data_IF_242841642331
#
_entry.id   IF_242841642331
#
_cell.length_a   1.000
_cell.length_b   1.000
_cell.length_c   1.000
_cell.angle_alpha   90.00
_cell.angle_beta   90.00
_cell.angle_gamma   90.00
#
_symmetry.space_group_name_H-M   'P 1'
#
loop_
_entity.id
_entity.type
_entity.pdbx_description
1 polymer ?
#
# COMPACT_ATOMS: atom_id res chain seq x y z
N UNK A 1 6.78 -48.47 -10.89
CA UNK A 1 6.91 -47.32 -12.65
C UNK A 1 6.62 -48.57 -13.46
N UNK A 2 5.23 -49.14 -13.99
CA UNK A 2 5.10 -50.12 -14.62
C UNK A 2 5.85 -50.82 -16.27
N UNK A 3 5.73 -51.17 -16.21
CA UNK A 3 6.83 -51.73 -17.33
C UNK A 3 5.51 -51.22 -18.81
N UNK A 4 4.01 -51.15 -18.47
CA UNK A 4 3.45 -50.52 -19.42
C UNK A 4 3.61 -49.37 -20.05
N UNK A 5 3.97 -48.04 -18.58
CA UNK A 5 4.13 -46.89 -18.58
C UNK A 5 5.42 -46.27 -19.55
N UNK A 6 6.41 -46.98 -19.48
CA UNK A 6 7.75 -47.29 -20.36
C UNK A 6 7.87 -47.89 -22.15
N UNK A 7 6.93 -48.49 -22.10
CA UNK A 7 6.41 -48.72 -23.28
C UNK A 7 5.51 -47.69 -24.16
N UNK A 8 4.37 -47.28 -23.19
CA UNK A 8 3.80 -46.43 -23.56
C UNK A 8 4.26 -44.55 -23.97
N UNK A 9 5.63 -44.66 -23.37
CA UNK A 9 6.86 -43.80 -23.29
C UNK A 9 7.39 -43.29 -24.90
N UNK A 10 7.73 -44.74 -25.09
CA UNK A 10 8.67 -45.53 -26.08
C UNK A 10 7.70 -45.31 -27.63
N UNK A 11 6.76 -45.76 -27.48
CA UNK A 11 5.67 -45.73 -28.46
C UNK A 11 5.75 -44.45 -28.72
N UNK A 12 5.08 -42.88 -27.47
CA UNK A 12 4.79 -42.05 -27.93
C UNK A 12 5.95 -41.00 -27.89
N UNK A 13 7.30 -41.16 -27.86
CA UNK A 13 8.02 -40.37 -27.42
C UNK A 13 8.35 -39.41 -28.72
N UNK A 14 8.17 -39.67 -29.95
CA UNK A 14 8.38 -38.24 -30.69
C UNK A 14 7.47 -37.49 -30.66
N UNK A 15 6.21 -37.97 -30.41
CA UNK A 15 4.76 -36.89 -30.05
C UNK A 15 4.94 -36.17 -29.22
N UNK A 16 5.33 -36.54 -28.08
CA UNK A 16 5.89 -36.60 -26.90
C UNK A 16 6.89 -34.66 -26.97
N UNK A 17 7.71 -35.33 -27.40
CA UNK A 17 9.09 -34.54 -27.67
C UNK A 17 8.45 -33.25 -29.13
N UNK A 18 7.85 -33.73 -29.88
CA UNK A 18 7.34 -32.70 -30.46
C UNK A 18 6.27 -31.63 -29.97
N UNK A 19 5.49 -32.12 -29.15
CA UNK A 19 4.64 -31.53 -28.00
C UNK A 19 5.61 -30.50 -27.48
N UNK A 20 6.19 -31.32 -26.79
CA UNK A 20 7.34 -30.30 -25.62
C UNK A 20 8.00 -29.41 -26.64
N UNK A 21 8.82 -29.34 -27.65
CA UNK A 21 9.32 -28.68 -28.89
C UNK A 21 8.49 -27.43 -28.85
N UNK A 22 7.34 -27.32 -29.18
CA UNK A 22 6.27 -26.49 -30.13
C UNK A 22 5.73 -25.65 -28.54
N UNK A 23 5.77 -26.26 -27.20
CA UNK A 23 5.87 -25.97 -25.98
C UNK A 23 6.98 -24.84 -25.87
N UNK A 24 7.90 -25.24 -25.75
CA UNK A 24 9.31 -25.02 -25.62
C UNK A 24 9.11 -23.35 -26.59
N UNK A 25 9.40 -23.61 -27.96
CA UNK A 25 9.13 -22.43 -28.73
C UNK A 25 8.10 -21.42 -28.30
N UNK A 26 6.60 -21.63 -28.10
CA UNK A 26 5.53 -20.41 -27.46
C UNK A 26 6.42 -20.47 -26.12
N UNK A 27 6.76 -20.81 -25.12
CA UNK A 27 7.26 -20.31 -24.17
C UNK A 27 8.69 -19.46 -24.02
N UNK A 28 9.51 -19.46 -25.06
CA UNK A 28 10.19 -18.87 -25.37
C UNK A 28 10.24 -17.48 -26.06
N UNK A 29 9.10 -17.39 -27.45
CA UNK A 29 8.72 -16.16 -27.91
C UNK A 29 7.79 -15.62 -27.15
N UNK A 30 7.03 -16.09 -25.98
CA UNK A 30 6.41 -14.98 -25.25
C UNK A 30 6.95 -14.55 -24.38
N UNK A 31 7.90 -15.32 -23.89
CA UNK A 31 8.96 -14.68 -23.17
C UNK A 31 10.18 -13.47 -23.43
N UNK A 32 10.82 -13.88 -24.56
CA UNK A 32 11.07 -12.85 -25.16
C UNK A 32 10.18 -11.98 -25.79
N UNK A 33 8.66 -11.43 -26.10
CA UNK A 33 8.61 -10.48 -26.30
C UNK A 33 7.94 -9.90 -24.67
N UNK A 34 7.29 -10.78 -23.89
CA UNK A 34 7.32 -10.12 -22.36
C UNK A 34 8.44 -9.21 -22.03
N UNK A 35 9.95 -9.80 -22.16
CA UNK A 35 11.01 -9.21 -21.94
C UNK A 35 11.64 -7.86 -22.72
N UNK A 36 11.65 -8.07 -24.26
CA UNK A 36 11.62 -6.80 -25.01
C UNK A 36 10.61 -6.19 -24.67
N UNK A 37 9.64 -5.72 -25.14
CA UNK A 37 8.57 -4.86 -24.93
C UNK A 37 7.95 -4.08 -23.89
N UNK A 38 7.89 -5.17 -22.48
CA UNK A 38 7.56 -4.37 -21.55
C UNK A 38 8.42 -4.14 -20.57
N UNK A 39 9.79 -4.06 -21.17
CA UNK A 39 11.26 -3.64 -20.16
C UNK A 39 11.09 -2.39 -20.66
N UNK A 40 11.03 -1.99 -22.24
CA UNK A 40 11.43 -1.15 -23.23
C UNK A 40 10.39 0.06 -22.70
N UNK A 41 8.98 -0.34 -22.57
CA UNK A 41 7.85 0.79 -22.37
C UNK A 41 8.76 0.99 -20.25
N UNK A 42 8.92 0.19 -19.83
CA UNK A 42 8.70 0.33 -18.52
C UNK A 42 9.92 1.11 -18.12
N UNK A 43 11.11 0.81 -19.12
CA UNK A 43 12.55 1.65 -18.65
C UNK A 43 12.14 3.32 -19.48
N UNK A 44 10.98 3.54 -20.35
CA UNK A 44 10.61 4.96 -21.01
C UNK A 44 10.03 4.91 -19.54
N UNK A 45 8.86 4.50 -19.43
CA UNK A 45 8.14 4.95 -18.11
C UNK A 45 8.97 5.42 -16.77
N UNK A 46 9.98 4.73 -16.72
CA UNK A 46 10.95 5.16 -15.60
C UNK A 46 11.75 6.58 -15.44
N UNK A 47 12.30 6.83 -17.10
CA UNK A 47 12.50 7.31 -17.61
C UNK A 47 12.05 8.80 -17.71
N UNK A 48 10.77 8.84 -17.83
CA UNK A 48 10.08 10.28 -18.04
C UNK A 48 9.47 10.36 -16.42
N UNK A 49 8.93 9.62 -15.73
CA UNK A 49 8.58 9.88 -14.17
C UNK A 49 9.86 10.43 -13.88
N UNK A 50 10.99 10.03 -13.98
CA UNK A 50 12.48 10.67 -13.34
C UNK A 50 12.29 11.97 -13.86
N UNK A 51 12.55 12.41 -15.11
CA UNK A 51 12.92 13.79 -15.64
C UNK A 51 11.37 14.83 -15.09
N UNK A 52 10.18 14.33 -15.62
CA UNK A 52 9.52 14.93 -14.37
C UNK A 52 9.39 15.19 -13.01
N UNK A 53 9.68 14.10 -12.27
CA UNK A 53 9.51 14.42 -11.14
C UNK A 53 11.01 15.56 -10.83
N UNK A 54 12.13 15.73 -11.11
CA UNK A 54 13.14 16.55 -11.54
C UNK A 54 12.92 17.66 -11.84
N UNK A 55 12.15 18.20 -13.01
CA UNK A 55 12.24 18.94 -13.75
C UNK A 55 11.01 19.51 -13.18
N UNK A 56 10.03 19.28 -12.91
CA UNK A 56 9.03 19.63 -12.27
C UNK A 56 7.84 19.80 -11.52
N UNK A 57 7.69 18.29 -10.77
CA UNK A 57 7.14 17.98 -9.59
C UNK A 57 8.08 18.12 -8.30
N UNK A 58 9.30 18.15 -8.43
CA UNK A 58 10.38 18.28 -6.84
C UNK A 58 10.44 20.14 -6.80
N UNK A 59 10.52 20.72 -8.26
CA UNK A 59 10.81 22.36 -8.11
C UNK A 59 9.38 23.06 -7.51
N UNK A 60 8.02 22.57 -7.85
CA UNK A 60 6.56 23.11 -7.27
C UNK A 60 6.39 22.78 -5.87
N UNK A 61 6.67 21.03 -5.30
CA UNK A 61 6.66 20.63 -4.16
C UNK A 61 7.69 21.69 -2.59
N UNK A 62 8.82 22.21 -3.40
CA UNK A 62 9.64 22.68 -2.55
C UNK A 62 9.40 24.42 -2.62
N UNK A 63 8.98 24.52 -3.66
CA UNK A 63 8.01 25.94 -3.89
C UNK A 63 7.32 26.43 -2.81
N UNK A 64 6.09 25.46 -2.90
CA UNK A 64 4.96 25.43 -2.23
C UNK A 64 5.08 25.49 -0.90
N UNK A 65 5.71 24.68 -0.73
CA UNK A 65 6.08 24.14 0.68
C UNK A 65 6.99 25.58 1.72
N UNK A 66 7.58 26.38 0.89
CA UNK A 66 8.44 27.50 1.28
C UNK A 66 7.44 28.78 1.51
N UNK A 67 6.68 28.68 0.38
CA UNK A 67 5.21 29.58 0.11
C UNK A 67 4.70 29.24 1.38
N UNK A 68 3.93 28.15 2.35
CA UNK A 68 3.00 27.97 2.97
C UNK A 68 3.76 28.13 4.64
N UNK A 69 4.89 28.30 4.47
CA UNK A 69 5.96 29.12 5.20
C UNK A 69 5.53 29.96 6.18
N UNK A 70 5.84 31.10 5.19
CA UNK A 70 5.28 32.28 5.07
C UNK A 70 4.16 32.55 5.77
N UNK A 71 4.37 33.58 7.24
CA UNK A 71 2.95 33.95 7.60
C UNK A 71 2.48 35.45 7.02
N UNK A 72 3.46 35.95 6.84
CA UNK A 72 3.17 37.47 6.27
C UNK A 72 2.54 37.44 5.13
N UNK A 73 1.24 38.28 4.60
CA UNK A 73 -0.07 38.52 4.07
C UNK A 73 0.99 38.48 2.15
N UNK A 74 2.07 39.65 2.68
CA UNK A 74 2.60 40.90 1.21
C UNK A 74 3.32 39.55 1.20
N UNK A 75 4.21 39.31 1.66
CA UNK A 75 5.34 38.39 0.85
C UNK A 75 5.02 36.93 0.71
N UNK A 76 4.29 36.52 0.88
CA UNK A 76 3.45 35.40 0.84
C UNK A 76 2.83 35.54 -0.84
N UNK A 77 2.14 36.63 -0.69
CA UNK A 77 1.87 37.27 -2.41
C UNK A 77 2.38 36.86 -3.54
N UNK A 78 3.67 37.93 -2.64
CA UNK A 78 5.11 37.96 -4.05
C UNK A 78 5.63 36.73 -4.35
N UNK A 79 5.75 35.74 -3.45
CA UNK A 79 5.97 34.42 -3.55
C UNK A 79 5.57 33.65 -4.26
N UNK A 80 4.12 33.98 -4.69
CA UNK A 80 2.93 32.87 -5.51
C UNK A 80 2.71 33.61 -6.67
N UNK A 81 3.42 35.54 -7.27
CA UNK A 81 3.73 36.11 -8.04
C UNK A 81 4.53 35.17 -8.63
N UNK A 82 5.82 35.08 -7.96
CA UNK A 82 7.30 34.20 -8.11
C UNK A 82 7.24 33.07 -9.16
N UNK A 83 6.06 32.57 -8.08
CA UNK A 83 5.58 31.09 -8.75
C UNK A 83 5.27 30.60 -9.74
N UNK A 84 3.94 31.64 -10.23
CA UNK A 84 3.04 31.59 -11.51
C UNK A 84 3.38 32.36 -12.54
N UNK A 85 4.64 33.28 -12.08
CA UNK A 85 5.51 33.59 -13.37
C UNK A 85 6.51 32.92 -13.46
N UNK A 86 6.72 31.74 -12.54
CA UNK A 86 8.02 30.67 -13.15
C UNK A 86 6.91 29.33 -13.74
N UNK A 87 5.98 28.85 -13.25
CA UNK A 87 5.14 28.19 -13.50
C UNK A 87 3.61 28.47 -13.87
N UNK A 88 3.39 28.63 -15.17
CA UNK A 88 2.33 29.04 -15.84
C UNK A 88 1.96 28.19 -17.13
N UNK A 89 0.46 27.76 -17.57
CA UNK A 89 0.50 26.71 -18.65
C UNK A 89 0.79 27.52 -19.93
N UNK A 90 1.21 28.46 -19.78
CA UNK A 90 2.30 28.70 -21.12
C UNK A 90 3.81 28.41 -21.20
N UNK A 91 4.19 28.28 -19.80
CA UNK A 91 5.74 28.37 -19.65
C UNK A 91 6.41 26.77 -19.94
N UNK A 92 5.33 25.98 -19.08
CA UNK A 92 5.19 24.73 -18.59
C UNK A 92 4.29 23.94 -19.14
N UNK A 93 4.56 22.84 -20.38
CA UNK A 93 3.20 21.64 -20.23
C UNK A 93 3.02 20.68 -19.62
N UNK A 94 1.77 21.87 -19.48
CA UNK A 94 1.07 21.08 -18.34
C UNK A 94 0.73 19.55 -18.41
N UNK A 95 0.66 19.27 -19.85
CA UNK A 95 0.50 16.90 -19.68
C UNK A 95 1.49 16.83 -19.00
N UNK A 96 2.40 17.13 -18.50
CA UNK A 96 3.61 16.23 -18.02
C UNK A 96 3.48 16.22 -16.23
N UNK A 97 2.53 17.29 -16.19
CA UNK A 97 2.23 16.93 -14.91
C UNK A 97 1.28 15.24 -14.57
N UNK A 98 0.86 14.82 -15.86
CA UNK A 98 0.66 13.70 -15.10
C UNK A 98 -0.86 13.11 -14.54
N UNK A 99 -1.16 13.73 -13.74
CA UNK A 99 -2.02 13.43 -13.26
C UNK A 99 -3.55 14.78 -13.24
N UNK A 100 -4.43 14.51 -13.84
CA UNK A 100 -5.66 15.17 -14.48
C UNK A 100 -6.21 15.80 -13.30
N UNK A 101 -5.93 15.39 -11.66
CA UNK A 101 -6.69 16.13 -10.52
C UNK A 101 -5.63 17.61 -10.05
N UNK A 102 -4.29 17.00 -10.29
CA UNK A 102 -3.18 17.82 -10.26
C UNK A 102 -3.39 18.99 -11.41
N UNK A 103 -3.12 18.64 -12.35
CA UNK A 103 -4.10 19.67 -13.59
C UNK A 103 -4.81 20.63 -13.22
N UNK A 104 -6.19 19.89 -12.92
CA UNK A 104 -7.00 20.74 -12.62
C UNK A 104 -6.84 21.87 -11.33
N UNK A 105 -6.65 21.28 -10.06
CA UNK A 105 -6.26 22.44 -9.02
C UNK A 105 -5.13 23.26 -9.27
N UNK A 106 -4.12 23.08 -10.40
CA UNK A 106 -3.04 23.80 -10.81
C UNK A 106 -3.90 25.26 -11.34
N UNK A 107 -4.55 24.43 -12.30
CA UNK A 107 -4.96 25.85 -13.20
C UNK A 107 -6.11 27.01 -12.41
N UNK A 108 -6.90 25.60 -11.51
CA UNK A 108 -7.78 26.59 -10.28
C UNK A 108 -7.40 27.42 -9.59
N UNK A 109 -5.83 27.22 -9.13
CA UNK A 109 -5.32 27.58 -8.64
C UNK A 109 -4.82 28.97 -9.31
N UNK A 110 -4.09 29.04 -10.22
CA UNK A 110 -3.35 29.99 -11.22
C UNK A 110 -4.82 31.16 -11.40
N UNK A 111 -5.98 30.89 -12.05
CA UNK A 111 -7.34 31.64 -11.52
C UNK A 111 -7.75 32.02 -10.66
N UNK A 112 -7.51 31.90 -9.76
CA UNK A 112 -7.92 32.44 -8.64
C UNK A 112 -6.76 33.69 -8.00
N UNK A 113 -5.22 33.09 -8.56
CA UNK A 113 -4.20 34.16 -8.44
C UNK A 113 -4.91 35.57 -8.63
N UNK A 114 -4.76 35.21 -10.21
CA UNK A 114 -5.05 36.20 -11.10
C UNK A 114 -6.08 37.05 -10.82
N UNK A 115 -7.67 36.97 -10.06
CA UNK A 115 -8.41 37.15 -9.50
C UNK A 115 -8.30 38.50 -8.24
N UNK A 116 -6.89 37.53 -7.43
CA UNK A 116 -6.45 38.93 -6.65
C UNK A 116 -5.38 40.28 -7.02
N UNK A 117 -4.99 39.47 -8.35
CA UNK A 117 -4.46 41.00 -9.16
C UNK A 117 -5.36 41.84 -9.49
N UNK A 118 -6.65 41.51 -9.86
CA UNK A 118 -7.41 42.81 -10.37
C UNK A 118 -7.98 43.48 -9.05
N UNK A 119 -8.23 42.17 -8.18
CA UNK A 119 -9.40 42.86 -6.96
C UNK A 119 -8.64 42.56 -5.65
N UNK A 120 -8.61 43.12 -4.90
CA UNK A 120 -7.64 42.78 -3.57
C UNK A 120 -8.77 42.92 -2.31
N UNK A 121 -9.33 42.00 -2.38
CA UNK A 121 -10.46 41.34 -1.64
C UNK A 121 -9.75 40.25 -0.75
N UNK A 122 -9.82 40.66 0.43
CA UNK A 122 -9.89 39.53 1.87
C UNK A 122 -10.44 38.09 1.27
N UNK A 123 -11.54 38.02 0.98
CA UNK A 123 -12.51 36.70 0.43
C UNK A 123 -11.67 36.53 -0.32
N UNK A 124 -10.91 36.69 -1.73
CA UNK A 124 -10.40 36.28 -3.12
C UNK A 124 -8.85 35.78 -2.52
N UNK A 125 -8.38 36.59 -1.31
CA UNK A 125 -7.12 35.61 -0.55
C UNK A 125 -7.17 34.87 -0.10
N UNK A 126 -8.22 34.35 0.77
CA UNK A 126 -8.78 33.45 1.63
C UNK A 126 -8.97 32.08 0.42
N UNK A 127 -9.76 32.42 -0.79
CA UNK A 127 -9.48 31.58 -1.61
C UNK A 127 -8.62 31.01 -2.47
N UNK A 128 -7.37 31.79 -2.85
CA UNK A 128 -6.22 31.29 -3.38
C UNK A 128 -5.84 30.64 -2.06
N UNK A 129 -5.65 31.11 -0.93
CA UNK A 129 -4.43 29.87 0.39
C UNK A 129 -5.35 28.52 0.25
N UNK A 130 -6.86 28.51 0.33
CA UNK A 130 -7.18 27.11 0.25
C UNK A 130 -6.83 26.57 -0.81
N UNK A 131 -6.97 27.16 -2.36
CA UNK A 131 -6.32 26.35 -3.36
C UNK A 131 -5.06 25.85 -3.17
N UNK A 132 -4.22 26.73 -2.77
CA UNK A 132 -2.89 26.20 -2.59
C UNK A 132 -2.46 25.61 -1.54
N UNK A 133 -3.31 25.29 -0.63
CA UNK A 133 -3.21 24.57 0.20
C UNK A 133 -3.23 23.38 -0.03
N UNK A 134 -4.81 23.03 -0.97
CA UNK A 134 -5.07 22.13 -1.54
C UNK A 134 -4.04 21.07 -2.88
N UNK A 135 -3.59 22.40 -3.84
CA UNK A 135 -2.64 21.74 -4.67
C UNK A 135 -1.14 21.39 -3.53
N UNK A 136 -0.79 22.13 -3.01
CA UNK A 136 0.35 21.20 -2.12
C UNK A 136 0.32 19.95 -1.97
N UNK A 137 -0.78 19.68 -1.27
CA UNK A 137 -1.38 18.66 -0.51
C UNK A 137 -0.92 17.36 -1.95
N UNK A 138 -1.74 17.82 -3.04
CA UNK A 138 -1.87 16.74 -3.96
C UNK A 138 -0.21 16.51 -4.95
N UNK A 139 0.24 17.95 -4.44
CA UNK A 139 1.54 17.61 -5.29
C UNK A 139 2.82 16.75 -4.53
N UNK A 140 2.32 16.99 -2.86
CA UNK A 140 3.14 16.11 -2.29
C UNK A 140 2.66 14.78 -2.35
N UNK A 141 1.80 14.10 -2.29
CA UNK A 141 1.42 13.11 -2.61
C UNK A 141 1.45 12.21 -3.70
N UNK A 142 1.61 13.47 -5.14
CA UNK A 142 2.81 12.77 -6.46
C UNK A 142 3.48 12.69 -6.33
N UNK A 143 4.45 13.79 -5.65
CA UNK A 143 5.82 13.43 -5.68
C UNK A 143 6.35 12.34 -4.36
N UNK A 144 5.85 12.11 -3.49
CA UNK A 144 6.54 10.59 -3.27
C UNK A 144 6.11 9.69 -3.61
N UNK A 145 4.85 9.43 -4.08
CA UNK A 145 4.23 8.32 -5.42
C UNK A 145 5.22 7.88 -6.48
N UNK A 146 5.87 9.43 -7.19
CA UNK A 146 7.03 8.85 -8.16
C UNK A 146 7.98 8.76 -7.54
N UNK A 147 8.34 9.17 -6.13
CA UNK A 147 9.56 8.81 -5.42
C UNK A 147 9.45 7.20 -5.38
N UNK A 148 9.00 7.17 -4.47
CA UNK A 148 8.51 5.46 -4.45
C UNK A 148 8.86 4.56 -5.48
N UNK A 149 8.13 5.16 -6.57
CA UNK A 149 7.93 4.31 -7.93
C UNK A 149 9.40 4.40 -8.18
N UNK A 150 10.28 5.54 -8.80
CA UNK A 150 11.50 5.84 -9.34
C UNK A 150 12.32 4.65 -8.43
N UNK A 151 12.16 5.26 -6.83
CA UNK A 151 13.33 4.68 -5.99
C UNK A 151 13.02 3.14 -5.62
N UNK A 152 11.52 2.66 -5.51
CA UNK A 152 11.45 0.88 -5.12
C UNK A 152 12.38 0.11 -4.93
N UNK A 153 13.06 0.23 -6.04
CA UNK A 153 14.40 -0.97 -5.66
C UNK A 153 15.72 -0.30 -5.64
N UNK A 154 15.69 0.61 -5.11
CA UNK A 154 17.18 1.86 -4.56
C UNK A 154 17.91 0.57 -3.19
N UNK A 155 16.68 0.17 -2.38
CA UNK A 155 17.36 -0.30 -1.35
C UNK A 155 17.81 -1.18 -1.43
N UNK A 156 17.28 -2.04 -2.30
CA UNK A 156 17.75 -3.64 -2.89
C UNK A 156 19.27 -3.55 -3.78
N UNK A 157 19.05 -2.59 -4.37
CA UNK A 157 20.39 -2.16 -4.94
C UNK A 157 21.40 -2.41 -4.44
N UNK A 158 21.06 -1.80 -3.20
CA UNK A 158 22.37 -1.12 -2.18
C UNK A 158 22.86 -1.77 -1.41
N UNK A 159 21.86 -2.88 -1.41
CA UNK A 159 22.13 -3.95 -0.56
C UNK A 159 23.18 -5.12 -1.50
N UNK A 160 22.85 -5.15 -2.27
CA UNK A 160 23.27 -5.93 -3.31
C UNK A 160 24.29 -5.90 -4.12
N UNK A 161 24.60 -4.44 -4.30
CA UNK A 161 26.04 -4.08 -4.73
C UNK A 161 27.52 -4.66 -3.94
N UNK A 162 27.09 -4.61 -2.69
CA UNK A 162 28.05 -4.69 -1.56
C UNK A 162 28.05 -6.44 -1.71
N UNK A 163 27.52 -7.32 -2.15
CA UNK A 163 27.15 -8.57 -1.81
C UNK A 163 28.36 -9.72 -3.05
N UNK A 164 28.63 -10.76 -2.35
CA UNK A 164 30.10 -11.34 -3.01
C UNK A 164 28.70 -11.85 -4.53
N UNK A 165 29.03 -12.35 -5.59
CA UNK A 165 28.27 -12.71 -6.56
C UNK A 165 27.29 -13.78 -6.76
N UNK A 166 28.13 -14.80 -5.72
CA UNK A 166 27.10 -15.92 -5.59
C UNK A 166 26.04 -15.87 -4.63
N UNK A 167 26.22 -14.94 -3.76
CA UNK A 167 24.85 -14.59 -2.94
C UNK A 167 24.20 -13.32 -3.36
N UNK A 168 24.37 -12.98 -4.39
CA UNK A 168 23.29 -12.10 -5.23
C UNK A 168 22.82 -13.10 -5.91
N UNK A 169 23.48 -13.65 -6.70
CA UNK A 169 22.70 -14.70 -7.28
C UNK A 169 21.84 -15.85 -6.92
N UNK A 170 22.12 -15.87 -5.54
CA UNK A 170 21.54 -17.06 -4.66
C UNK A 170 19.83 -16.01 -4.26
N UNK A 171 20.11 -15.15 -4.15
CA UNK A 171 19.39 -13.96 -3.77
C UNK A 171 18.10 -13.76 -4.63
N UNK A 172 18.63 -13.75 -6.21
CA UNK A 172 17.73 -13.61 -7.11
C UNK A 172 17.28 -15.13 -7.39
N UNK A 173 18.04 -15.91 -7.39
CA UNK A 173 16.77 -17.44 -6.80
C UNK A 173 15.89 -17.46 -6.34
N UNK A 174 16.24 -17.07 -5.38
CA UNK A 174 15.31 -17.05 -4.19
C UNK A 174 14.04 -16.23 -4.35
N UNK A 175 13.87 -15.12 -4.82
CA UNK A 175 12.81 -14.46 -5.33
C UNK A 175 12.26 -15.03 -6.87
N UNK A 176 13.07 -15.56 -7.54
CA UNK A 176 12.44 -16.10 -8.66
C UNK A 176 11.72 -17.12 -8.05
N UNK A 177 12.27 -18.38 -6.93
CA UNK A 177 11.35 -19.44 -6.17
C UNK A 177 10.05 -18.83 -5.47
N UNK A 178 10.16 -17.75 -4.69
CA UNK A 178 9.32 -16.94 -4.12
C UNK A 178 8.03 -16.76 -5.10
N UNK A 179 8.12 -16.11 -6.06
CA UNK A 179 7.28 -15.67 -7.30
C UNK A 179 6.74 -17.04 -7.76
N UNK A 180 7.20 -18.07 -7.87
CA UNK A 180 6.97 -19.21 -8.30
C UNK A 180 6.10 -20.18 -7.81
N UNK A 181 6.29 -19.89 -6.65
CA UNK A 181 5.55 -20.83 -5.43
C UNK A 181 4.07 -19.89 -5.06
N UNK A 182 4.56 -18.44 -5.64
CA UNK A 182 3.32 -17.61 -5.13
C UNK A 182 2.02 -17.86 -6.46
N UNK A 183 2.70 -17.91 -7.60
CA UNK A 183 2.16 -18.63 -8.75
C UNK A 183 1.11 -19.75 -8.64
N UNK A 184 2.11 -20.87 -7.84
CA UNK A 184 1.71 -22.08 -7.83
C UNK A 184 0.69 -22.34 -6.72
N UNK A 185 0.76 -21.37 -5.73
CA UNK A 185 -0.27 -21.26 -4.91
C UNK A 185 -1.64 -20.72 -5.06
N UNK A 186 -1.41 -19.99 -5.73
CA UNK A 186 -2.92 -19.23 -6.76
C UNK A 186 -3.41 -20.05 -7.26
N UNK A 187 -2.93 -21.02 -8.39
CA UNK A 187 -3.29 -21.89 -9.38
C UNK A 187 -3.66 -23.47 -7.92
N UNK A 188 -3.32 -23.74 -6.96
CA UNK A 188 -3.66 -24.69 -6.08
C UNK A 188 -5.13 -24.11 -5.85
N UNK A 189 -4.80 -22.78 -5.15
CA UNK A 189 -6.31 -21.85 -4.63
C UNK A 189 -7.33 -22.03 -5.80
N UNK A 190 -7.09 -21.71 -7.27
CA UNK A 190 -8.09 -21.81 -7.93
C UNK A 190 -8.36 -23.04 -8.21
N UNK A 191 -7.89 -23.95 -8.29
CA UNK A 191 -8.34 -25.36 -8.70
C UNK A 191 -9.00 -26.11 -7.09
N UNK A 192 -8.59 -25.79 -5.94
CA UNK A 192 -9.20 -26.51 -4.98
C UNK A 192 -10.85 -25.65 -4.96
N UNK A 193 -10.74 -24.57 -4.53
CA UNK A 193 -12.23 -23.78 -5.34
C UNK A 193 -12.75 -24.44 -6.01
N UNK A 194 -12.78 -24.91 -7.27
CA UNK A 194 -13.15 -24.85 -8.62
C UNK A 194 -13.69 -26.66 -8.28
N UNK A 195 -12.90 -27.11 -7.39
CA UNK A 195 -13.67 -28.28 -7.09
C UNK A 195 -14.71 -28.65 -6.19
N UNK A 196 -14.13 -27.80 -4.83
CA UNK A 196 -15.09 -27.00 -3.87
C UNK A 196 -16.48 -26.89 -4.36
N UNK A 197 -16.52 -26.39 -6.20
CA UNK A 197 -17.87 -25.83 -6.26
C UNK A 197 -18.69 -26.96 -7.06
N UNK A 198 -17.69 -28.13 -7.94
CA UNK A 198 -18.28 -28.96 -8.37
C UNK A 198 -18.73 -30.24 -8.25
N UNK A 199 -18.09 -29.95 -6.42
CA UNK A 199 -18.46 -31.18 -6.24
C UNK A 199 -19.61 -31.03 -4.64
N UNK A 200 -19.83 -30.20 -4.75
CA UNK A 200 -21.71 -29.40 -4.24
C UNK A 200 -22.41 -29.82 -5.39
N UNK A 201 -22.41 -29.43 -6.39
CA UNK A 201 -23.04 -29.65 -7.49
C UNK A 201 -23.45 -31.27 -8.15
N UNK A 202 -22.18 -31.99 -7.85
CA UNK A 202 -22.47 -33.19 -8.20
C UNK A 202 -22.48 -34.12 -7.02
N UNK A 203 -23.15 -33.65 -5.77
CA UNK A 203 -22.43 -34.20 -4.74
C UNK A 203 -22.05 -35.28 -4.32
N UNK A 204 -20.83 -35.27 -5.41
CA UNK A 204 -19.76 -36.48 -5.09
C UNK A 204 -18.47 -35.58 -4.80
N UNK A 205 -18.42 -36.18 -3.17
CA UNK A 205 -16.86 -35.54 -2.82
C UNK A 205 -16.06 -36.73 -2.68
N UNK A 206 -14.67 -36.29 -3.45
CA UNK A 206 -13.77 -37.10 -3.62
C UNK A 206 -12.85 -36.51 -2.46
N UNK A 207 -12.77 -37.46 -1.24
CA UNK A 207 -11.79 -36.95 -0.55
C UNK A 207 -10.13 -37.03 -0.53
N UNK A 208 -9.67 -38.05 -1.38
CA UNK A 208 -8.33 -37.90 -1.89
C UNK A 208 -7.99 -37.03 -2.47
N UNK A 209 -8.61 -36.62 -3.82
CA UNK A 209 -8.62 -35.35 -4.73
C UNK A 209 -8.34 -33.89 -4.14
N UNK A 210 -9.32 -33.65 -2.95
CA UNK A 210 -9.14 -32.92 -1.97
C UNK A 210 -7.86 -32.61 -1.44
N UNK A 211 -7.83 -33.65 -0.76
CA UNK A 211 -6.87 -34.00 0.11
C UNK A 211 -5.17 -33.29 -0.58
N UNK A 212 -5.43 -34.12 -1.78
CA UNK A 212 -4.09 -33.82 -2.98
C UNK A 212 -3.87 -32.21 -2.95
N UNK A 213 -5.28 -31.86 -3.43
CA UNK A 213 -5.37 -30.22 -3.65
C UNK A 213 -4.63 -29.38 -2.61
N UNK A 214 -5.34 -29.41 -1.17
CA UNK A 214 -5.09 -28.97 0.26
C UNK A 214 -4.02 -29.20 0.35
N UNK A 215 -3.08 -30.25 0.44
CA UNK A 215 -1.16 -30.19 0.48
C UNK A 215 -0.83 -29.64 -0.33
N UNK A 216 -0.82 -29.56 -1.70
CA UNK A 216 -0.42 -28.88 -2.70
C UNK A 216 -0.55 -27.07 -2.39
N UNK A 217 -1.67 -27.02 -1.93
CA UNK A 217 -1.87 -25.53 -1.62
C UNK A 217 -1.00 -24.97 -0.40
N UNK A 218 -1.40 -25.97 0.74
CA UNK A 218 -0.22 -25.84 1.94
C UNK A 218 1.00 -25.67 1.45
N UNK A 219 1.84 -26.74 0.94
CA UNK A 219 3.23 -26.87 0.90
C UNK A 219 3.77 -25.98 -0.32
N UNK A 220 2.74 -25.37 -0.92
CA UNK A 220 3.25 -24.03 -1.96
C UNK A 220 3.46 -22.69 -1.33
N UNK A 221 2.42 -22.57 -0.01
CA UNK A 221 1.95 -21.49 0.33
C UNK A 221 3.18 -21.55 1.57
N UNK A 222 3.41 -22.28 2.32
CA UNK A 222 4.68 -22.61 3.18
C UNK A 222 6.15 -22.50 2.68
N UNK A 223 6.11 -23.01 1.37
CA UNK A 223 7.36 -22.07 0.62
C UNK A 223 7.51 -20.96 0.05
N UNK A 224 6.28 -20.42 -0.30
CA UNK A 224 5.90 -18.87 -0.24
C UNK A 224 6.51 -17.89 0.90
N UNK A 225 6.05 -18.08 1.97
CA UNK A 225 6.70 -17.46 3.25
C UNK A 225 8.05 -18.22 3.24
N UNK A 226 8.47 -19.36 3.17
CA UNK A 226 9.91 -19.24 3.77
C UNK A 226 10.87 -18.52 2.93
N UNK A 227 10.89 -18.54 1.75
CA UNK A 227 11.70 -17.73 0.17
C UNK A 227 11.34 -16.14 1.07
N UNK A 228 10.08 -15.57 1.34
CA UNK A 228 9.88 -14.37 1.65
C UNK A 228 10.14 -14.08 2.85
N UNK A 229 10.24 -14.77 3.68
CA UNK A 229 11.39 -14.76 5.25
C UNK A 229 12.49 -14.50 4.61
N UNK A 230 13.55 -15.24 4.24
CA UNK A 230 14.57 -15.39 3.27
C UNK A 230 15.15 -13.68 3.32
N UNK A 231 13.91 -13.62 1.85
CA UNK A 231 14.13 -12.33 0.99
C UNK A 231 14.39 -10.90 1.83
N UNK A 232 13.18 -11.31 2.83
CA UNK A 232 13.06 -9.80 3.83
C UNK A 232 14.64 -9.59 4.41
N UNK A 233 14.76 -11.34 5.10
CA UNK A 233 15.80 -10.76 5.87
C UNK A 233 17.38 -10.31 5.29
N UNK A 234 17.40 -10.58 4.09
CA UNK A 234 18.62 -10.46 3.37
C UNK A 234 18.29 -8.92 2.71
N UNK A 235 17.23 -8.62 1.95
CA UNK A 235 16.96 -7.23 1.78
C UNK A 235 15.44 -6.40 2.84
N UNK A 236 16.06 -5.74 3.29
CA UNK A 236 15.28 -4.06 2.99
C UNK A 236 14.87 -3.84 1.92
N UNK A 237 13.82 -4.07 1.45
CA UNK A 237 13.06 -4.15 0.22
C UNK A 237 11.99 -2.69 -0.33
N UNK A 238 11.90 -1.97 0.92
CA UNK A 238 10.82 -1.09 1.54
C UNK A 238 10.98 0.30 1.49
N UNK A 239 11.25 1.15 0.63
CA UNK A 239 11.12 2.51 -0.07
C UNK A 239 9.27 2.56 -0.17
N UNK A 240 8.77 1.20 0.24
CA UNK A 240 7.67 1.12 -0.32
C UNK A 240 6.60 0.57 1.17
N UNK A 241 5.78 1.86 1.14
CA UNK A 241 4.80 1.22 2.18
C UNK A 241 4.34 -0.52 1.85
N UNK A 242 4.29 -1.51 2.34
CA UNK A 242 3.90 -2.75 2.01
C UNK A 242 2.52 -3.01 2.47
N UNK A 243 1.42 -4.07 2.05
CA UNK A 243 0.56 -4.34 1.93
C UNK A 243 0.41 -4.80 4.05
N UNK A 244 1.33 -5.08 4.75
CA UNK A 244 1.58 -5.02 5.72
C UNK A 244 2.23 -3.92 6.98
N UNK A 245 2.52 -2.73 6.14
CA UNK A 245 2.60 -1.92 6.79
C UNK A 245 0.63 -0.69 6.86
N UNK A 246 0.30 -1.30 5.57
CA UNK A 246 -1.32 -0.96 5.36
C UNK A 246 -2.09 -1.64 6.47
N UNK A 247 -2.35 -3.15 6.63
CA UNK A 247 -2.84 -4.11 7.14
C UNK A 247 -1.97 -3.56 8.96
N UNK A 248 -1.60 -3.11 9.03
CA UNK A 248 -0.62 -2.57 10.36
C UNK A 248 -0.45 -1.49 11.13
N UNK A 249 -1.48 -0.11 9.22
CA UNK A 249 -1.99 1.07 10.08
C UNK A 249 -3.56 0.73 10.47
N UNK A 250 -4.19 -0.35 9.51
CA UNK A 250 -5.74 -0.74 9.96
C UNK A 250 -5.30 -0.99 10.93
N UNK A 251 -4.48 -2.38 11.53
CA UNK A 251 -4.83 -2.56 12.72
C UNK A 251 -4.61 -1.97 13.88
N UNK A 252 -3.41 -0.72 13.34
CA UNK A 252 -3.55 0.33 14.77
C UNK A 252 -4.96 1.47 15.16
N UNK A 253 -5.47 1.85 13.72
CA UNK A 253 -6.71 2.59 13.44
C UNK A 253 -7.81 1.89 14.35
N UNK A 254 -7.87 0.66 14.28
CA UNK A 254 -9.00 -0.40 14.24
C UNK A 254 -8.88 -0.37 15.83
N UNK A 255 -7.56 -0.64 16.50
CA UNK A 255 -7.65 -1.13 17.95
C UNK A 255 -7.48 0.58 18.23
N UNK A 256 -7.53 1.76 17.87
CA UNK A 256 -7.23 3.42 18.00
C UNK A 256 -8.69 2.98 18.64
N UNK A 257 -9.79 3.14 17.43
CA UNK A 257 -11.09 3.26 17.64
C UNK A 257 -11.92 2.42 18.74
N UNK A 258 -11.44 0.88 18.70
CA UNK A 258 -11.92 -0.03 19.85
C UNK A 258 -11.54 0.63 20.73
N UNK A 259 -10.51 1.19 21.41
CA UNK A 259 -10.16 1.71 22.44
C UNK A 259 -10.47 2.88 23.18
N UNK A 260 -10.68 3.90 22.28
CA UNK A 260 -11.65 4.94 22.37
C UNK A 260 -13.08 4.58 22.58
N UNK A 261 -13.84 3.83 21.69
CA UNK A 261 -14.92 3.04 22.18
C UNK A 261 -14.81 2.62 23.39
N UNK A 262 -14.52 1.50 24.15
CA UNK A 262 -14.04 1.38 25.42
C UNK A 262 -14.26 2.04 26.49
N UNK A 263 -13.22 3.48 26.22
CA UNK A 263 -12.74 4.25 27.28
C UNK A 263 -13.77 5.21 27.78
N UNK A 264 -15.16 5.38 26.91
CA UNK A 264 -16.26 5.60 27.22
C UNK A 264 -17.33 5.23 28.02
N UNK A 265 -17.88 3.37 28.39
CA UNK A 265 -18.13 2.66 28.84
C UNK A 265 -17.75 2.64 30.27
N UNK A 266 -15.86 2.60 30.06
CA UNK A 266 -15.81 2.11 31.37
C UNK A 266 -15.04 3.37 32.31
N UNK A 267 -15.08 4.62 31.49
CA UNK A 267 -15.56 5.48 32.24
C UNK A 267 -16.78 5.85 33.14
N UNK A 268 -18.02 5.56 32.47
CA UNK A 268 -19.33 5.60 32.86
C UNK A 268 -19.86 4.50 33.63
N UNK A 269 -19.00 3.38 33.68
CA UNK A 269 -19.12 2.52 34.71
C UNK A 269 -18.53 2.88 36.04
N UNK A 270 -17.24 3.62 36.03
CA UNK A 270 -16.66 3.87 36.89
C UNK A 270 -16.86 5.03 37.59
N UNK A 271 -17.55 6.11 37.09
CA UNK A 271 -18.77 6.91 37.56
C UNK A 271 -20.04 6.47 38.72
N UNK A 272 -20.58 5.67 38.06
CA UNK A 272 -21.95 4.60 38.52
C UNK A 272 -21.25 4.21 39.74
N UNK A 273 -20.08 3.12 39.48
CA UNK A 273 -19.44 2.42 40.82
C UNK A 273 -19.35 3.91 42.53
N UNK A 274 -18.37 4.46 41.98
CA UNK A 274 -18.18 5.89 42.50
C UNK A 274 -19.57 6.23 43.10
N UNK A 275 -20.34 6.58 42.47
CA UNK A 275 -21.88 6.85 42.96
C UNK A 275 -22.49 6.22 43.96
N UNK A 276 -22.28 4.80 43.38
CA UNK A 276 -22.65 3.60 44.49
C UNK A 276 -22.07 3.89 45.63
N UNK A 277 -20.72 3.45 45.95
CA UNK A 277 -20.33 3.92 47.14
C UNK A 277 -20.73 5.28 47.95
N UNK A 278 -20.73 5.76 47.02
CA UNK A 278 -20.57 7.06 48.47
C UNK A 278 -22.32 6.67 48.72
N UNK A 279 -23.19 6.33 47.83
CA UNK A 279 -24.65 6.25 48.53
C UNK A 279 -24.66 5.11 49.53
N UNK A 280 -24.07 4.26 49.29
CA UNK A 280 -23.74 3.21 51.06
C UNK A 280 -22.95 3.32 51.66
N UNK A 281 -21.81 4.67 51.55
CA UNK A 281 -21.08 5.45 52.73
C UNK A 281 -22.03 5.90 53.68
N UNK A 282 -22.95 6.27 53.04
CA UNK A 282 -23.99 7.76 53.60
C UNK A 282 -25.52 6.48 54.40
N UNK A 283 -25.66 5.60 53.72
CA UNK A 283 -26.76 4.83 54.60
C UNK A 283 -26.06 4.08 55.61
N UNK A 284 -24.84 3.27 55.40
CA UNK A 284 -24.24 3.07 56.91
C UNK A 284 -23.49 4.12 57.89
N UNK A 285 -23.38 5.65 57.62
CA UNK A 285 -23.74 6.39 58.54
C UNK A 285 -24.82 6.39 58.96
N UNK A 286 -26.12 6.17 58.00
CA UNK A 286 -26.97 6.69 58.50
C UNK A 286 -27.73 5.70 59.99
N UNK A 287 -27.19 4.67 59.09
CA UNK A 287 -27.76 3.21 60.30
C UNK A 287 -26.78 3.65 61.54
N UNK A 288 -25.73 3.27 61.46
CA UNK A 288 -24.45 4.18 62.44
C UNK A 288 -25.36 5.05 63.71
N UNK A 289 -25.66 6.25 63.05
CA UNK A 289 -26.44 7.12 63.77
C UNK A 289 -27.96 6.58 64.18
N UNK A 290 -28.72 5.82 63.58
CA UNK A 290 -29.88 5.28 64.28
C UNK A 290 -29.38 4.24 65.03
N UNK A 291 -28.90 3.38 65.32
CA UNK A 291 -28.45 2.49 66.46
C UNK A 291 -27.44 2.94 67.79
N UNK A 292 -27.18 4.77 67.13
CA UNK A 292 -26.14 5.41 68.33
C UNK A 292 -27.29 6.11 69.34
N UNK A 293 -28.42 6.46 68.61
CA UNK A 293 -29.47 7.38 69.16
C UNK A 293 -30.34 6.00 69.74
N UNK A 294 -30.57 4.83 69.65
CA UNK A 294 -31.35 4.05 70.37
C UNK A 294 -30.72 3.53 71.75
N UNK A 295 -29.38 3.91 71.73
CA UNK A 295 -28.64 3.34 73.09
C UNK A 295 -28.71 4.80 74.10
N UNK A 296 -29.28 5.82 73.73
CA UNK A 296 -29.06 6.95 74.68
C UNK A 296 -30.64 7.23 75.63
N UNK A 297 -31.19 6.26 75.18
CA UNK A 297 -32.55 6.34 75.63
C UNK A 297 -32.97 5.19 76.36
N UNK A 298 -31.85 4.48 76.86
CA UNK A 298 -32.19 2.98 77.42
C UNK A 298 -31.42 3.33 79.13
#
# INVERSE_FOLDING_TARGET
MSSELWEFIKENIAVITAGLSLITVFLSAAMAYFYNIKHKDLDRFYKNAQDNMETLIEPIYFKLRDIEAIVDKERKIELLKEFFDSYNYNKINISRLGNRKLIDNFLKCELAFKKILIDDSEVLYQEVIVNIKQLKHIVDTDYWKLFEVIYKDYNWYKKTVDMNYILRFLLKVSLFLQNTFYGIAFLAYVFLTTFIILSIFDFSFNVFRFSVLLLSFLFSTALYLLFGMYNSAFADTKQKRTTVDILREMIISFTDKVFRGVKVPFLLIWRGLKYIFIKLKKFIVSIISFFRNDQTNS
#
